data_IF_171128985274
#
_entry.id   IF_171128985274
#
_cell.length_a   1.000
_cell.length_b   1.000
_cell.length_c   1.000
_cell.angle_alpha   90.00
_cell.angle_beta   90.00
_cell.angle_gamma   90.00
#
_symmetry.space_group_name_H-M   'P 1'
#
loop_
_entity.id
_entity.type
_entity.pdbx_description
1 polymer ?
#
# COMPACT_ATOMS: atom_id res chain seq x y z
N UNK A 1 27.88 7.04 14.43
CA UNK A 1 26.47 7.49 14.89
C UNK A 1 25.94 7.49 16.26
N UNK A 2 25.71 8.85 15.87
CA UNK A 2 25.15 9.43 17.40
C UNK A 2 24.13 8.94 17.89
N UNK A 3 24.46 8.80 19.71
CA UNK A 3 23.44 7.82 20.38
C UNK A 3 21.97 8.16 20.01
N UNK A 4 21.53 9.53 19.58
CA UNK A 4 20.58 10.28 18.89
C UNK A 4 19.61 9.84 18.19
N UNK A 5 20.36 9.20 17.38
CA UNK A 5 19.50 8.54 16.35
C UNK A 5 19.27 7.05 16.66
N UNK A 6 19.60 6.23 17.52
CA UNK A 6 19.20 5.18 17.65
C UNK A 6 17.85 4.75 17.86
N UNK A 7 17.39 5.50 18.99
CA UNK A 7 15.56 5.61 19.00
C UNK A 7 14.82 5.84 18.04
N UNK A 8 15.11 6.90 17.06
CA UNK A 8 14.18 6.72 15.93
C UNK A 8 14.61 5.96 15.03
N UNK A 9 15.50 5.55 14.64
CA UNK A 9 15.95 4.25 13.84
C UNK A 9 15.34 2.74 13.83
N UNK A 10 15.27 2.99 15.66
CA UNK A 10 14.58 1.45 16.02
C UNK A 10 12.90 1.87 15.99
N UNK A 11 12.72 2.74 15.97
CA UNK A 11 10.89 2.94 16.13
C UNK A 11 10.65 3.10 14.58
N UNK A 12 11.19 3.58 13.48
CA UNK A 12 11.03 3.57 12.43
C UNK A 12 10.88 2.13 11.88
N UNK A 13 12.12 0.97 12.24
CA UNK A 13 12.24 -0.10 11.70
C UNK A 13 11.02 -1.09 12.36
N UNK A 14 10.60 -1.01 13.52
CA UNK A 14 9.34 -1.32 14.36
C UNK A 14 8.14 -0.84 13.34
N UNK A 15 8.22 0.41 13.38
CA UNK A 15 6.45 0.41 12.38
C UNK A 15 6.60 0.15 11.45
N UNK A 16 7.80 0.38 10.29
CA UNK A 16 7.69 0.01 9.04
C UNK A 16 7.30 -1.41 8.63
N UNK A 17 7.73 -1.98 9.15
CA UNK A 17 7.65 -3.83 9.31
C UNK A 17 6.35 -4.25 9.99
N UNK A 18 5.54 -3.10 10.76
CA UNK A 18 4.57 -3.70 10.93
C UNK A 18 2.97 -3.29 10.01
N UNK A 19 3.41 -1.75 9.25
CA UNK A 19 2.42 -1.29 8.43
C UNK A 19 1.63 -2.30 7.08
N UNK A 20 2.49 -3.47 6.61
CA UNK A 20 1.87 -3.94 5.77
C UNK A 20 1.51 -5.79 5.70
N UNK A 21 1.70 -6.26 7.28
CA UNK A 21 0.92 -7.45 7.08
C UNK A 21 -0.37 -7.57 7.11
N UNK A 22 -0.87 -6.69 7.88
CA UNK A 22 -2.44 -6.53 8.37
C UNK A 22 -3.06 -6.58 6.83
N UNK A 23 -2.12 -6.37 5.74
CA UNK A 23 -3.37 -5.95 4.24
C UNK A 23 -2.88 -7.72 3.79
N UNK A 24 -0.94 -8.20 3.80
CA UNK A 24 -0.78 -9.29 2.92
C UNK A 24 -0.72 -10.71 3.55
N UNK A 25 -0.97 -10.61 4.87
CA UNK A 25 -1.22 -11.93 5.20
C UNK A 25 -2.16 -12.91 5.04
N UNK A 26 -3.64 -12.03 5.10
CA UNK A 26 -5.15 -12.63 4.44
C UNK A 26 -4.84 -13.09 3.43
N UNK A 27 -4.29 -12.72 2.15
CA UNK A 27 -4.18 -13.07 1.35
C UNK A 27 -4.26 -14.58 0.98
N UNK A 28 -2.79 -15.09 1.02
CA UNK A 28 -2.61 -16.63 1.18
C UNK A 28 -3.23 -17.59 2.23
N UNK A 29 -4.23 -16.92 3.33
CA UNK A 29 -5.07 -17.55 4.30
C UNK A 29 -6.83 -17.10 3.94
N UNK A 30 -6.96 -16.85 2.49
CA UNK A 30 -8.05 -16.48 2.42
C UNK A 30 -9.28 -17.47 2.35
N UNK A 31 -8.55 -18.65 2.30
CA UNK A 31 -9.77 -19.84 2.05
C UNK A 31 -10.32 -20.05 3.25
N UNK A 32 -8.93 -20.10 4.19
CA UNK A 32 -9.12 -20.73 5.56
C UNK A 32 -10.26 -19.54 6.37
N UNK A 33 -9.20 -18.50 6.19
CA UNK A 33 -11.02 -17.64 6.47
C UNK A 33 -11.99 -17.56 6.29
N UNK A 34 -12.04 -17.82 5.25
CA UNK A 34 -13.20 -17.97 4.80
C UNK A 34 -13.99 -18.95 4.71
N UNK A 35 -13.73 -20.21 4.75
CA UNK A 35 -14.36 -21.26 5.67
C UNK A 35 -14.53 -21.07 6.95
N UNK A 36 -13.42 -20.76 7.79
CA UNK A 36 -13.81 -20.46 9.17
C UNK A 36 -14.40 -19.52 9.97
N UNK A 37 -15.07 -18.98 9.23
CA UNK A 37 -15.66 -17.30 9.04
C UNK A 37 -17.00 -17.68 8.64
N UNK A 38 -17.45 -18.66 7.55
CA UNK A 38 -18.40 -18.67 6.71
C UNK A 38 -18.80 -17.84 5.84
N UNK A 39 -17.68 -16.77 5.49
CA UNK A 39 -17.79 -15.58 4.83
C UNK A 39 -17.87 -16.24 3.66
N UNK A 40 -19.15 -15.02 2.68
CA UNK A 40 -19.11 -15.29 0.87
C UNK A 40 -17.92 -14.94 0.38
N UNK A 41 -18.00 -15.02 -0.90
CA UNK A 41 -16.65 -14.36 -1.86
C UNK A 41 -16.92 -12.92 -1.66
N UNK A 42 -18.07 -12.65 -1.94
CA UNK A 42 -18.45 -11.02 -1.70
C UNK A 42 -17.77 -10.19 -0.29
N UNK A 43 -17.62 -11.00 0.81
CA UNK A 43 -17.50 -10.63 2.10
C UNK A 43 -16.06 -10.67 1.99
N UNK A 44 -15.02 -11.76 0.90
CA UNK A 44 -13.84 -11.45 1.04
C UNK A 44 -13.48 -10.43 0.01
N UNK A 45 -14.10 -10.10 -0.93
CA UNK A 45 -13.77 -9.30 -1.69
C UNK A 45 -13.58 -7.53 -0.96
N UNK A 46 -14.86 -7.46 -0.13
CA UNK A 46 -14.89 -6.53 1.11
C UNK A 46 -13.54 -6.63 1.95
N UNK A 47 -13.07 -7.54 2.50
CA UNK A 47 -12.09 -7.86 3.38
C UNK A 47 -11.01 -7.33 2.71
N UNK A 48 -10.43 -7.58 1.26
CA UNK A 48 -9.34 -7.04 0.35
C UNK A 48 -9.74 -6.45 -0.47
N UNK A 49 -10.83 -5.28 -0.07
CA UNK A 49 -10.68 -4.30 -0.57
C UNK A 49 -10.57 -2.85 0.62
N UNK A 50 -10.51 -3.50 1.90
CA UNK A 50 -10.50 -2.57 3.29
C UNK A 50 -9.19 -1.54 3.04
N UNK A 51 -8.11 -1.60 2.57
CA UNK A 51 -6.93 -1.97 2.77
C UNK A 51 -6.82 -0.34 1.64
N UNK A 52 -7.24 -0.54 0.92
CA UNK A 52 -7.53 0.51 -0.29
C UNK A 52 -8.83 1.94 0.45
N UNK A 53 -9.89 1.17 1.38
CA UNK A 53 -10.64 2.39 1.92
C UNK A 53 -9.84 2.43 3.42
N UNK A 54 -9.23 2.07 3.88
CA UNK A 54 -8.89 3.03 5.16
C UNK A 54 -7.62 3.73 4.83
N UNK A 55 -6.48 3.25 3.83
CA UNK A 55 -6.09 4.22 3.51
C UNK A 55 -6.43 5.52 2.74
N UNK A 56 -7.15 5.57 2.00
CA UNK A 56 -8.13 6.50 1.21
C UNK A 56 -8.62 7.36 2.85
N UNK A 57 -9.89 7.04 2.91
CA UNK A 57 -10.39 7.33 4.57
C UNK A 57 -9.72 8.05 5.57
N UNK A 58 -9.33 7.15 6.19
CA UNK A 58 -8.47 7.28 7.79
C UNK A 58 -6.87 7.85 6.75
N UNK A 59 -6.96 7.72 6.23
CA UNK A 59 -5.02 8.67 5.78
C UNK A 59 -5.79 9.92 5.89
N UNK A 60 -7.28 10.76 5.00
CA UNK A 60 -7.69 11.85 5.09
C UNK A 60 -7.64 12.65 6.73
N UNK A 61 -7.97 11.46 7.57
CA UNK A 61 -8.12 11.95 8.80
C UNK A 61 -6.34 12.03 9.72
N UNK A 62 -5.79 11.68 9.42
CA UNK A 62 -4.77 11.22 10.06
C UNK A 62 -4.00 12.58 10.41
N UNK A 63 -3.94 13.78 9.51
CA UNK A 63 -3.47 15.17 9.66
C UNK A 63 -4.25 15.69 10.64
N UNK A 64 -5.44 16.01 10.52
CA UNK A 64 -6.69 16.02 11.55
C UNK A 64 -6.17 15.71 13.13
N UNK A 65 -5.85 14.68 13.34
CA UNK A 65 -5.82 13.74 14.37
C UNK A 65 -4.59 14.20 14.50
N UNK A 66 -3.16 14.58 13.84
CA UNK A 66 -1.77 14.79 14.37
C UNK A 66 -2.08 16.26 14.67
N UNK A 67 -2.60 17.20 14.14
CA UNK A 67 -3.15 18.39 14.67
C UNK A 67 -3.78 18.51 16.19
N UNK A 68 -4.21 17.20 16.68
CA UNK A 68 -5.01 17.22 17.78
C UNK A 68 -3.94 17.21 18.59
N UNK A 69 -3.48 16.17 18.79
CA UNK A 69 -2.37 14.84 20.04
C UNK A 69 -1.16 15.02 19.56
N UNK A 70 -0.48 15.53 17.90
CA UNK A 70 0.78 15.85 17.33
C UNK A 70 0.96 14.70 16.96
N UNK A 71 2.23 14.55 15.83
CA UNK A 71 2.36 12.96 15.59
C UNK A 71 2.71 11.83 15.52
N UNK A 72 3.79 12.36 16.89
CA UNK A 72 4.18 10.89 17.25
C UNK A 72 3.29 10.14 18.33
N UNK A 73 2.29 10.84 18.58
CA UNK A 73 1.63 10.33 19.35
C UNK A 73 0.23 9.40 18.74
N UNK A 74 -0.02 10.58 17.04
CA UNK A 74 -0.80 9.72 16.31
C UNK A 74 -0.20 8.27 16.14
N UNK A 75 1.04 8.25 15.72
CA UNK A 75 1.77 7.22 15.20
C UNK A 75 1.31 5.82 16.37
N UNK A 76 1.78 6.38 17.38
CA UNK A 76 1.78 5.16 18.95
C UNK A 76 -0.04 4.59 18.54
N UNK A 77 -0.50 6.21 19.04
CA UNK A 77 -2.45 5.49 18.73
C UNK A 77 -2.62 4.49 17.40
N UNK A 78 -1.96 4.45 16.02
CA UNK A 78 -1.96 3.89 15.10
C UNK A 78 -1.10 2.50 15.26
N UNK A 79 -0.65 2.39 15.89
CA UNK A 79 0.35 1.02 16.59
C UNK A 79 -0.62 0.32 17.27
N UNK A 80 -1.02 1.32 18.28
CA UNK A 80 -1.97 0.25 19.64
C UNK A 80 -3.18 -0.09 18.71
N UNK A 81 -4.08 0.66 17.69
CA UNK A 81 -5.16 0.38 16.79
C UNK A 81 -4.71 -1.34 16.22
N UNK A 82 -3.71 -1.12 15.17
CA UNK A 82 -3.08 -2.00 14.71
C UNK A 82 -3.39 -3.17 15.24
N UNK A 83 -2.41 -3.23 16.81
CA UNK A 83 -1.84 -4.30 17.48
C UNK A 83 -3.60 -5.19 18.34
N UNK A 84 -4.33 -4.34 18.52
CA UNK A 84 -5.99 -4.28 18.95
C UNK A 84 -6.98 -5.15 17.80
N UNK A 85 -6.91 -4.52 17.08
CA UNK A 85 -7.18 -5.11 16.00
C UNK A 85 -6.69 -6.32 15.13
N UNK A 86 -5.53 -6.78 15.10
CA UNK A 86 -5.20 -7.52 14.42
C UNK A 86 -5.28 -9.15 15.91
N UNK A 87 -5.27 -8.99 17.02
CA UNK A 87 -5.06 -9.72 17.89
C UNK A 87 -6.70 -9.90 18.26
N UNK A 88 -7.68 -9.05 18.51
CA UNK A 88 -8.82 -9.85 18.49
C UNK A 88 -9.88 -9.80 16.94
N UNK A 89 -8.94 -9.69 16.26
CA UNK A 89 -9.77 -10.52 14.45
C UNK A 89 -9.43 -11.62 15.04
N UNK A 90 -8.01 -12.38 15.22
CA UNK A 90 -7.63 -13.77 15.19
C UNK A 90 -8.84 -14.24 16.14
N UNK A 91 -9.34 -13.93 17.27
CA UNK A 91 -10.06 -14.53 18.52
C UNK A 91 -11.38 -14.78 17.71
N UNK A 92 -12.07 -13.69 16.82
CA UNK A 92 -13.33 -13.71 16.97
C UNK A 92 -13.61 -15.28 15.70
N UNK A 93 -14.97 -15.86 16.41
CA UNK A 93 -15.90 -16.69 15.11
C UNK A 93 -16.82 -15.47 14.31
N UNK A 94 -17.33 -14.19 14.13
CA UNK A 94 -18.26 -13.36 13.39
C UNK A 94 -17.75 -12.90 12.48
N UNK A 95 -18.08 -12.99 11.68
CA UNK A 95 -16.93 -12.19 9.93
C UNK A 95 -17.76 -10.55 9.99
N UNK A 96 -18.82 -10.60 10.96
CA UNK A 96 -18.43 -8.83 10.62
C UNK A 96 -18.05 -8.18 12.00
N UNK A 97 -17.44 -8.91 12.98
CA UNK A 97 -17.00 -8.45 13.86
C UNK A 97 -15.22 -8.66 13.12
N UNK A 98 -14.92 -9.71 12.57
CA UNK A 98 -13.56 -9.76 11.85
C UNK A 98 -13.74 -8.75 10.89
N UNK A 99 -14.47 -8.11 9.93
CA UNK A 99 -14.42 -6.74 9.68
C UNK A 99 -14.28 -5.75 9.94
N UNK A 100 -15.16 -5.37 11.13
CA UNK A 100 -14.90 -4.09 12.22
C UNK A 100 -13.62 -4.19 12.49
N UNK A 101 -12.92 -5.42 13.36
CA UNK A 101 -11.58 -5.24 13.51
C UNK A 101 -10.06 -5.29 12.51
N UNK A 102 -11.14 -6.04 11.26
CA UNK A 102 -9.96 -5.71 10.41
C UNK A 102 -9.98 -3.65 9.77
N UNK A 103 -10.44 -3.53 9.78
CA UNK A 103 -11.18 -1.70 9.89
C UNK A 103 -9.92 -1.46 10.69
N UNK A 104 -9.93 -1.36 12.27
CA UNK A 104 -9.10 -1.06 13.24
C UNK A 104 -7.76 -1.29 12.83
N UNK A 105 -7.44 -2.38 12.89
CA UNK A 105 -5.89 -2.78 12.36
C UNK A 105 -5.51 -1.79 11.06
N UNK A 106 -6.22 -2.11 10.01
CA UNK A 106 -5.65 -1.19 8.76
C UNK A 106 -5.86 0.21 8.77
N UNK A 107 -6.91 0.91 9.68
CA UNK A 107 -6.80 2.08 9.81
C UNK A 107 -5.43 2.54 10.73
N UNK A 108 -4.94 1.61 11.84
CA UNK A 108 -4.37 2.13 12.21
C UNK A 108 -2.91 2.44 11.45
N UNK A 109 -2.88 1.28 10.51
CA UNK A 109 -1.73 1.10 9.28
C UNK A 109 -1.50 2.51 8.43
N UNK A 110 -2.67 2.73 7.95
CA UNK A 110 -3.69 4.33 7.55
C UNK A 110 -2.62 5.54 8.54
N UNK A 111 -2.60 5.08 9.23
CA UNK A 111 -2.48 6.65 9.73
C UNK A 111 -0.81 6.44 10.10
N UNK A 112 -0.11 5.19 9.72
CA UNK A 112 1.16 5.28 10.36
C UNK A 112 1.96 5.25 8.58
N UNK A 113 1.28 4.66 7.77
CA UNK A 113 1.06 5.51 6.49
C UNK A 113 1.52 7.01 5.85
N UNK A 114 0.79 7.90 6.42
CA UNK A 114 0.89 9.01 6.57
C UNK A 114 1.86 9.97 7.19
N UNK A 115 1.75 9.52 8.92
CA UNK A 115 2.27 10.09 10.07
C UNK A 115 3.98 10.13 9.97
N UNK A 116 4.46 8.71 9.76
CA UNK A 116 5.38 8.16 9.42
C UNK A 116 6.82 9.24 8.50
N UNK A 117 6.40 9.14 7.44
CA UNK A 117 6.91 10.06 6.23
C UNK A 117 7.13 11.38 7.12
N UNK A 118 5.67 11.89 7.07
CA UNK A 118 5.75 13.21 8.00
C UNK A 118 6.91 13.30 9.15
N UNK A 119 6.72 12.62 10.10
CA UNK A 119 7.66 12.71 11.48
C UNK A 119 8.77 12.78 10.68
N UNK A 120 9.43 11.63 9.97
CA UNK A 120 10.82 11.61 9.20
C UNK A 120 11.07 13.32 8.81
N UNK A 121 10.44 13.61 7.81
CA UNK A 121 10.92 15.01 7.32
C UNK A 121 10.76 16.17 8.77
N UNK A 122 10.64 15.86 9.59
CA UNK A 122 11.17 17.20 11.09
C UNK A 122 12.30 16.67 11.21
N UNK A 123 13.02 15.69 11.23
CA UNK A 123 14.25 15.27 11.74
C UNK A 123 15.12 15.50 10.41
N UNK A 124 15.99 16.81 10.63
CA UNK A 124 17.30 17.79 9.66
C UNK A 124 18.56 15.99 9.55
N UNK A 125 18.88 15.89 10.66
CA UNK A 125 19.96 14.51 10.49
C UNK A 125 19.26 13.30 10.17
N UNK A 126 19.97 12.55 9.62
CA UNK A 126 19.73 10.74 8.81
C UNK A 126 18.22 10.80 8.04
N UNK A 127 17.34 11.96 7.81
CA UNK A 127 16.36 11.90 6.98
C UNK A 127 16.36 10.84 6.19
N UNK A 128 17.18 11.11 5.24
CA UNK A 128 17.64 9.90 3.72
C UNK A 128 17.66 8.41 4.57
N UNK A 129 18.11 8.30 5.63
CA UNK A 129 18.86 6.91 6.03
C UNK A 129 17.27 6.76 6.46
N UNK A 130 16.14 7.49 7.26
CA UNK A 130 15.00 7.33 8.34
C UNK A 130 14.43 6.92 6.77
N UNK A 131 13.97 7.70 5.59
CA UNK A 131 13.07 7.32 4.94
C UNK A 131 13.48 5.92 4.21
N UNK A 132 14.80 5.58 4.15
CA UNK A 132 15.25 4.43 2.97
C UNK A 132 14.66 3.06 3.78
N UNK A 133 14.90 3.07 5.51
CA UNK A 133 14.60 2.26 5.93
C UNK A 133 13.19 2.35 6.39
N UNK A 134 12.42 3.27 6.16
CA UNK A 134 10.85 3.09 6.09
C UNK A 134 10.67 2.48 4.44
N UNK A 135 10.77 2.86 3.36
CA UNK A 135 10.40 2.67 2.55
C UNK A 135 10.72 0.82 2.63
N UNK A 136 11.92 0.15 2.79
CA UNK A 136 12.54 -0.75 2.94
C UNK A 136 11.72 -1.44 3.64
N UNK A 137 11.27 -1.01 4.95
CA UNK A 137 11.08 -2.32 5.86
C UNK A 137 9.21 -2.35 5.68
N UNK A 138 8.32 -1.22 4.73
CA UNK A 138 6.99 -1.48 4.46
C UNK A 138 7.35 -2.95 3.24
N UNK A 139 8.60 -2.67 2.21
CA UNK A 139 8.38 -3.91 1.40
C UNK A 139 8.63 -5.25 2.31
N UNK A 140 9.83 -5.47 3.16
CA UNK A 140 9.99 -6.44 4.12
C UNK A 140 8.85 -7.28 4.70
N UNK A 141 8.34 -6.03 5.38
CA UNK A 141 7.39 -6.24 6.40
C UNK A 141 5.77 -7.15 5.24
N UNK A 142 5.31 -6.71 4.30
CA UNK A 142 4.89 -7.07 3.46
C UNK A 142 4.90 -8.32 2.88
N UNK A 143 6.18 -8.09 2.56
CA UNK A 143 6.56 -10.27 1.72
C UNK A 143 6.73 -10.63 2.87
N UNK A 144 7.35 -10.93 4.03
CA UNK A 144 7.52 -11.15 4.65
C UNK A 144 6.25 -11.94 5.59
N UNK A 145 5.47 -11.36 6.32
CA UNK A 145 3.90 -11.50 6.22
C UNK A 145 3.41 -12.54 5.29
N UNK A 146 3.52 -12.04 3.84
CA UNK A 146 2.84 -13.07 2.76
C UNK A 146 3.52 -14.31 2.77
N UNK A 147 5.05 -14.41 3.02
CA UNK A 147 5.97 -15.64 2.84
C UNK A 147 5.36 -16.71 3.49
N UNK A 148 4.94 -15.94 4.82
CA UNK A 148 5.14 -16.96 6.05
C UNK A 148 3.61 -17.33 6.85
N UNK A 149 2.52 -16.31 5.91
CA UNK A 149 1.22 -16.70 6.11
C UNK A 149 1.04 -18.10 6.40
N UNK A 150 0.87 -18.94 5.51
CA UNK A 150 0.73 -20.40 5.21
C UNK A 150 1.97 -21.41 6.22
N UNK A 151 3.12 -20.96 6.36
CA UNK A 151 3.94 -21.84 7.16
C UNK A 151 3.80 -21.93 8.80
N UNK A 152 3.24 -20.83 9.12
CA UNK A 152 2.84 -19.95 10.30
C UNK A 152 1.25 -20.62 10.66
N UNK A 153 0.50 -20.69 9.70
CA UNK A 153 -0.86 -21.40 9.88
C UNK A 153 -0.44 -22.98 10.19
N UNK A 154 0.28 -23.43 9.29
CA UNK A 154 0.32 -25.17 9.32
C UNK A 154 1.46 -26.03 10.71
N UNK A 155 2.16 -24.79 11.25
CA UNK A 155 2.95 -25.04 12.60
C UNK A 155 2.18 -24.61 13.97
N UNK A 156 1.60 -23.49 13.88
CA UNK A 156 0.55 -22.85 14.86
C UNK A 156 -0.88 -23.63 15.08
N UNK A 157 -1.40 -24.53 14.47
CA UNK A 157 -2.50 -25.34 14.07
C UNK A 157 -3.54 -24.47 13.75
N UNK A 158 -3.13 -23.58 12.55
CA UNK A 158 -4.30 -22.77 11.70
C UNK A 158 -4.11 -21.74 11.40
N UNK A 159 -5.14 -20.82 10.99
CA UNK A 159 -5.10 -19.34 10.50
C UNK A 159 -4.77 -18.14 11.71
N UNK A 160 -5.69 -18.37 12.42
CA UNK A 160 -6.09 -17.80 13.69
C UNK A 160 -4.75 -17.12 14.04
N UNK A 161 -3.85 -18.07 15.09
CA UNK A 161 -2.47 -17.87 15.54
C UNK A 161 -1.71 -17.37 14.66
N UNK A 162 -1.66 -17.79 13.41
CA UNK A 162 -0.68 -17.04 12.19
C UNK A 162 -1.33 -15.47 11.89
N UNK A 163 -2.81 -15.32 12.14
CA UNK A 163 -2.69 -13.88 11.85
C UNK A 163 -2.77 -12.94 12.84
N UNK A 164 -2.60 -13.65 14.73
CA UNK A 164 -2.69 -13.03 15.97
C UNK A 164 -1.25 -12.85 16.26
N UNK A 165 -0.25 -13.39 15.19
CA UNK A 165 0.96 -13.27 15.71
C UNK A 165 1.61 -11.49 15.18
N UNK A 166 1.01 -11.12 14.11
CA UNK A 166 1.31 -9.61 13.51
C UNK A 166 0.95 -8.47 14.68
N UNK A 167 -0.16 -9.25 15.28
CA UNK A 167 -0.37 -7.88 16.50
C UNK A 167 0.39 -7.80 17.30
N UNK A 168 0.96 -9.27 17.55
CA UNK A 168 1.49 -9.21 19.00
C UNK A 168 2.89 -8.32 18.97
N UNK A 169 3.65 -9.10 17.20
CA UNK A 169 4.73 -7.77 16.44
C UNK A 169 4.05 -6.09 16.92
N UNK A 170 3.31 -6.31 16.19
CA UNK A 170 2.73 -4.35 16.62
C UNK A 170 2.79 -3.61 18.01
N UNK A 171 2.32 -4.71 18.87
CA UNK A 171 2.47 -4.59 19.84
C UNK A 171 4.08 -3.70 20.50
N UNK A 172 5.19 -4.93 20.19
CA UNK A 172 6.20 -4.41 20.64
C UNK A 172 6.46 -3.01 20.14
N UNK A 173 6.08 -2.40 18.79
CA UNK A 173 6.76 -1.00 18.52
C UNK A 173 6.28 0.08 19.22
N UNK A 174 5.15 -0.63 19.77
CA UNK A 174 4.20 0.59 20.87
C UNK A 174 5.26 1.01 21.65
N UNK A 175 5.74 0.36 22.55
CA UNK A 175 6.92 1.29 23.44
C UNK A 175 7.78 2.18 23.31
N UNK A 176 8.53 1.97 21.85
CA UNK A 176 9.30 3.26 21.17
C UNK A 176 8.61 4.49 20.84
N UNK A 177 7.11 4.15 20.14
CA UNK A 177 6.74 5.84 19.82
C UNK A 177 5.85 6.10 21.06
N UNK A 178 5.50 5.55 21.68
CA UNK A 178 5.01 6.31 23.21
C UNK A 178 6.37 6.95 23.77
N UNK A 179 7.24 6.47 24.01
CA UNK A 179 8.58 7.05 24.61
C UNK A 179 8.81 8.85 23.63
N UNK A 180 8.44 8.61 22.26
CA UNK A 180 9.11 9.48 21.46
C UNK A 180 7.73 10.20 22.07
N UNK A 181 6.56 9.87 21.73
CA UNK A 181 5.37 11.20 22.01
C UNK A 181 5.40 11.81 23.52
N UNK A 182 5.72 10.82 24.37
CA UNK A 182 6.23 11.70 25.94
C UNK A 182 7.11 12.57 25.59
N UNK A 183 7.92 12.34 25.14
CA UNK A 183 9.65 13.28 25.35
C UNK A 183 9.40 14.36 24.43
N UNK A 184 8.81 14.15 23.21
CA UNK A 184 7.79 15.41 21.76
C UNK A 184 7.03 16.58 22.45
N UNK A 185 6.28 15.50 23.38
CA UNK A 185 5.05 16.50 23.86
C UNK A 185 6.01 17.67 24.44
N UNK A 186 6.74 17.59 25.58
CA UNK A 186 7.45 18.34 25.96
C UNK A 186 8.04 19.35 25.87
N UNK A 187 8.32 19.54 24.28
CA UNK A 187 9.09 20.56 23.60
C UNK A 187 8.42 21.54 22.64
N UNK A 188 8.68 22.87 23.01
CA UNK A 188 7.79 24.01 22.38
C UNK A 188 6.63 24.00 21.07
N UNK A 189 5.93 24.51 20.69
CA UNK A 189 5.45 23.61 20.06
C UNK A 189 5.19 24.59 18.54
N UNK A 190 6.63 25.43 18.89
CA UNK A 190 7.60 26.63 17.22
C UNK A 190 7.42 25.38 16.22
N UNK A 191 7.24 23.95 16.34
CA UNK A 191 7.60 23.41 15.23
C UNK A 191 6.43 22.01 14.60
N UNK A 192 5.04 22.77 14.76
CA UNK A 192 4.08 22.58 13.94
C UNK A 192 3.77 23.28 12.50
N UNK A 193 4.36 22.94 11.69
CA UNK A 193 3.88 23.47 10.72
C UNK A 193 2.67 23.12 9.83
N UNK A 194 1.59 23.89 9.38
CA UNK A 194 0.02 23.42 9.21
C UNK A 194 0.33 22.34 7.69
N UNK A 195 -0.01 21.56 7.12
CA UNK A 195 -0.08 21.01 6.42
C UNK A 195 -1.31 21.57 5.38
N UNK A 196 -1.04 22.25 4.03
CA UNK A 196 -1.54 22.61 3.36
C UNK A 196 -3.48 21.89 2.98
N UNK A 197 -4.17 22.33 3.24
CA UNK A 197 -5.53 21.70 2.41
C UNK A 197 -5.35 21.28 0.76
N UNK A 198 -5.70 20.24 0.61
CA UNK A 198 -6.66 20.51 -0.75
C UNK A 198 -7.08 21.58 -1.61
N UNK A 199 -6.48 21.63 -2.66
CA UNK A 199 -6.95 23.11 -3.54
C UNK A 199 -7.95 22.31 -4.59
N UNK A 200 -9.49 23.38 -4.64
CA UNK A 200 -10.12 22.77 -5.70
C UNK A 200 -10.02 22.75 -7.26
N UNK A 201 -8.52 23.49 -7.43
CA UNK A 201 -7.61 23.64 -8.79
C UNK A 201 -7.06 22.69 -9.43
N UNK A 202 -6.85 21.62 -8.14
CA UNK A 202 -5.87 20.45 -8.85
C UNK A 202 -6.60 19.56 -9.54
N UNK A 203 -8.00 19.15 -9.22
CA UNK A 203 -8.84 18.52 -10.00
C UNK A 203 -8.91 18.51 -11.96
N UNK A 204 -8.23 19.97 -11.98
CA UNK A 204 -8.62 20.33 -13.57
C UNK A 204 -7.31 20.01 -14.07
N UNK A 205 -6.47 19.61 -13.32
CA UNK A 205 -5.00 19.79 -13.67
C UNK A 205 -5.19 18.02 -14.60
N UNK A 206 -4.37 18.31 -16.33
CA UNK A 206 -4.26 17.04 -16.72
C UNK A 206 -3.17 16.26 -16.28
N UNK A 207 -2.16 16.72 -15.65
CA UNK A 207 -1.07 16.28 -14.52
C UNK A 207 -1.63 15.64 -13.74
N UNK A 208 -2.34 16.07 -13.04
CA UNK A 208 -2.58 15.34 -11.46
C UNK A 208 -3.71 14.89 -12.02
N UNK A 209 -4.74 14.08 -12.98
CA UNK A 209 -5.21 13.64 -13.44
C UNK A 209 -4.92 12.12 -13.81
N UNK A 210 -3.65 12.72 -14.57
CA UNK A 210 -2.94 11.23 -15.11
C UNK A 210 -2.01 10.64 -13.79
N UNK A 211 -1.73 11.46 -12.77
CA UNK A 211 -1.01 11.00 -11.54
C UNK A 211 -2.19 9.91 -11.10
N UNK A 212 -3.36 10.68 -10.56
CA UNK A 212 -3.96 9.94 -9.88
C UNK A 212 -4.48 8.67 -10.57
N UNK A 213 -4.80 8.46 -12.02
CA UNK A 213 -5.02 7.45 -12.69
C UNK A 213 -3.80 6.52 -12.99
N UNK A 214 -2.95 6.65 -12.84
CA UNK A 214 -1.46 5.85 -12.36
C UNK A 214 -1.24 5.34 -11.48
N UNK A 215 -1.29 6.52 -10.25
CA UNK A 215 -1.43 5.76 -9.03
C UNK A 215 -2.34 4.49 -8.58
N UNK A 216 -3.57 5.59 -8.48
CA UNK A 216 -4.87 4.80 -8.39
C UNK A 216 -4.87 3.36 -9.07
N UNK A 217 -4.75 3.47 -9.93
CA UNK A 217 -5.00 1.94 -11.12
C UNK A 217 -3.66 0.83 -10.41
N UNK A 218 -2.50 1.18 -10.67
CA UNK A 218 -1.68 0.71 -9.63
C UNK A 218 -2.03 0.41 -8.17
N UNK A 219 -2.53 1.10 -7.44
CA UNK A 219 -2.59 0.45 -6.00
C UNK A 219 -3.84 -0.43 -6.11
N UNK A 220 -4.83 -0.44 -7.19
CA UNK A 220 -5.57 -0.69 -7.09
C UNK A 220 -5.60 -2.46 -7.64
N UNK A 221 -4.02 -2.52 -8.49
CA UNK A 221 -3.53 -4.30 -8.44
C UNK A 221 -2.79 -4.33 -7.43
N UNK A 222 -2.09 -3.46 -6.51
CA UNK A 222 -1.45 -3.99 -5.56
C UNK A 222 -2.22 -4.73 -4.50
N UNK A 223 -3.51 -3.99 -4.04
CA UNK A 223 -4.74 -4.94 -3.01
C UNK A 223 -5.26 -5.99 -3.66
N UNK A 224 -5.44 -5.90 -5.29
CA UNK A 224 -5.85 -7.24 -5.91
C UNK A 224 -4.68 -8.30 -5.81
N UNK A 225 -3.88 -7.99 -5.46
CA UNK A 225 -2.39 -9.00 -5.70
C UNK A 225 -2.22 -9.34 -4.36
N UNK A 226 -2.24 -8.40 -3.30
CA UNK A 226 -2.32 -8.87 -1.98
C UNK A 226 -3.46 -9.86 -1.45
N UNK A 227 -4.83 -9.57 -2.03
CA UNK A 227 -6.01 -10.38 -1.30
C UNK A 227 -6.25 -11.72 -2.39
N UNK A 228 -5.72 -11.70 -3.61
CA UNK A 228 -6.39 -12.85 -4.53
C UNK A 228 -5.62 -13.34 -5.06
N UNK A 229 -4.12 -12.89 -5.40
CA UNK A 229 -2.79 -13.31 -6.62
C UNK A 229 -2.55 -15.07 -5.85
N UNK A 230 -2.75 -15.12 -4.56
CA UNK A 230 -2.44 -16.02 -3.99
C UNK A 230 -3.86 -17.29 -4.24
N UNK A 231 -4.86 -16.65 -3.81
CA UNK A 231 -5.79 -17.41 -4.56
C UNK A 231 -6.22 -17.92 -5.66
N UNK A 232 -5.70 -17.14 -6.70
CA UNK A 232 -5.63 -17.56 -8.03
C UNK A 232 -4.58 -18.70 -8.50
N UNK A 233 -3.28 -18.51 -7.84
CA UNK A 233 -2.87 -19.69 -7.72
C UNK A 233 -2.80 -20.85 -7.30
N UNK A 234 -3.46 -21.00 -6.10
CA UNK A 234 -4.23 -21.83 -5.43
C UNK A 234 -5.22 -22.72 -6.07
N UNK A 235 -6.40 -22.07 -6.71
CA UNK A 235 -6.99 -22.63 -7.87
C UNK A 235 -7.10 -23.05 -8.49
N UNK A 236 -5.66 -22.82 -9.13
CA UNK A 236 -4.44 -23.64 -10.21
C UNK A 236 -3.58 -24.47 -9.54
N UNK A 237 -4.44 -24.93 -8.34
CA UNK A 237 -3.01 -26.70 -8.05
C UNK A 237 -2.44 -25.98 -7.03
N UNK A 238 -1.56 -24.73 -6.75
CA UNK A 238 -0.18 -24.73 -5.75
C UNK A 238 -1.19 -24.71 -4.53
N UNK A 239 0.26 -25.19 -4.00
CA UNK A 239 -0.17 -24.95 -2.88
C UNK A 239 -0.17 -23.60 -2.18
N UNK A 240 -0.59 -23.66 -0.74
CA UNK A 240 -0.47 -21.82 -0.17
C UNK A 240 0.88 -21.64 0.50
N UNK A 241 1.50 -22.12 0.89
CA UNK A 241 2.92 -22.07 0.92
C UNK A 241 3.53 -21.46 -0.04
N UNK A 242 3.52 -22.31 -1.49
CA UNK A 242 4.22 -21.60 -2.66
C UNK A 242 3.54 -20.49 -2.70
N UNK A 243 2.04 -20.11 -3.19
CA UNK A 243 1.67 -18.90 -3.44
C UNK A 243 1.90 -17.67 -2.71
N UNK A 244 2.11 -17.90 -1.38
CA UNK A 244 2.51 -17.25 -0.99
C UNK A 244 4.02 -16.34 -0.78
N UNK A 245 5.01 -17.34 -1.12
CA UNK A 245 6.12 -17.41 -1.84
C UNK A 245 6.29 -16.52 -2.52
N UNK A 246 5.08 -16.58 -4.03
CA UNK A 246 4.86 -15.83 -5.03
C UNK A 246 4.69 -14.79 -4.71
N UNK A 247 3.12 -14.37 -3.69
CA UNK A 247 2.75 -12.62 -3.13
C UNK A 247 4.70 -12.20 -3.06
N UNK A 248 5.26 -12.75 -1.95
CA UNK A 248 6.13 -12.41 -1.14
C UNK A 248 7.62 -11.98 -2.55
N UNK A 249 7.93 -12.76 -3.14
CA UNK A 249 8.83 -12.06 -4.50
C UNK A 249 7.96 -10.69 -5.33
N UNK A 250 6.78 -10.93 -5.03
CA UNK A 250 6.18 -9.33 -5.52
C UNK A 250 6.11 -8.12 -4.91
N UNK A 251 6.27 -8.42 -3.63
CA UNK A 251 6.94 -7.32 -2.80
C UNK A 251 8.36 -7.09 -2.82
N UNK A 252 9.41 -8.19 -3.04
CA UNK A 252 10.62 -8.18 -2.84
C UNK A 252 11.35 -7.56 -4.39
N UNK A 253 10.60 -7.53 -5.22
CA UNK A 253 10.83 -6.95 -6.60
C UNK A 253 10.38 -6.08 -6.25
N UNK A 254 9.54 -5.28 -6.17
CA UNK A 254 9.03 -4.19 -6.03
C UNK A 254 9.82 -3.04 -5.45
N UNK A 255 10.98 -3.47 -4.12
CA UNK A 255 11.77 -2.74 -3.58
C UNK A 255 12.76 -1.79 -4.50
N UNK A 256 12.95 -3.08 -5.79
CA UNK A 256 13.96 -2.39 -6.78
C UNK A 256 13.64 -1.06 -7.64
N UNK A 257 12.01 -1.16 -7.75
CA UNK A 257 11.17 0.09 -8.39
C UNK A 257 11.59 1.06 -7.46
N UNK A 258 11.00 1.15 -5.88
CA UNK A 258 11.63 2.41 -4.92
C UNK A 258 13.12 2.61 -4.93
N UNK A 259 13.60 2.19 -5.73
CA UNK A 259 15.54 2.73 -5.42
C UNK A 259 15.54 2.44 -7.28
N UNK A 260 15.12 2.30 -8.07
CA UNK A 260 15.81 2.58 -9.47
C UNK A 260 14.91 3.89 -9.79
N UNK A 261 13.36 3.76 -9.64
CA UNK A 261 12.73 5.00 -10.20
C UNK A 261 13.25 6.16 -10.23
N UNK A 262 13.00 7.25 -8.99
CA UNK A 262 13.91 8.21 -8.81
C UNK A 262 14.99 8.44 -9.73
N UNK A 263 16.18 7.51 -10.35
CA UNK A 263 17.24 7.69 -10.94
C UNK A 263 17.10 7.83 -12.15
N UNK A 264 16.10 6.68 -13.07
CA UNK A 264 14.86 6.42 -13.76
C UNK A 264 14.45 8.14 -14.26
N UNK A 265 13.75 8.80 -13.52
CA UNK A 265 13.26 9.75 -13.97
C UNK A 265 14.33 10.86 -14.01
N UNK A 266 15.26 10.96 -12.94
CA UNK A 266 16.48 11.82 -13.09
C UNK A 266 16.99 12.36 -14.78
N UNK A 267 17.40 10.40 -15.53
CA UNK A 267 18.22 10.71 -16.70
C UNK A 267 17.28 11.79 -17.49
N UNK A 268 15.78 11.68 -17.55
CA UNK A 268 14.87 12.95 -18.41
C UNK A 268 15.22 11.74 -19.68
N UNK A 269 15.20 10.96 -20.71
CA UNK A 269 15.76 10.46 -21.50
C UNK A 269 15.02 9.07 -21.65
N UNK A 270 14.28 8.59 -22.79
CA UNK A 270 13.52 7.21 -22.60
C UNK A 270 12.28 6.87 -21.87
N UNK A 271 11.88 8.13 -21.50
CA UNK A 271 10.92 7.99 -19.80
C UNK A 271 9.46 7.47 -20.41
N UNK A 272 9.24 8.02 -21.92
CA UNK A 272 7.36 7.58 -22.79
C UNK A 272 7.66 5.95 -22.66
N UNK A 273 8.70 5.34 -23.39
CA UNK A 273 9.00 3.72 -23.56
C UNK A 273 8.93 3.35 -22.22
N UNK A 274 9.71 3.18 -21.27
CA UNK A 274 10.08 2.57 -19.77
C UNK A 274 8.16 3.06 -19.41
N UNK A 275 7.53 4.34 -19.24
CA UNK A 275 6.34 4.17 -18.12
C UNK A 275 5.73 4.15 -18.90
N UNK A 276 5.46 3.81 -20.52
CA UNK A 276 4.27 2.84 -20.96
C UNK A 276 4.32 1.90 -21.04
N UNK A 277 5.35 1.21 -20.50
CA UNK A 277 5.84 -0.49 -20.39
C UNK A 277 5.24 -0.96 -19.08
N UNK A 278 4.68 -0.45 -18.38
CA UNK A 278 4.48 -0.45 -17.12
C UNK A 278 2.87 -1.58 -17.48
N UNK A 279 1.98 -1.00 -18.17
CA UNK A 279 0.76 -1.38 -18.14
C UNK A 279 0.90 -2.48 -19.08
N UNK A 280 1.91 -2.39 -20.39
CA UNK A 280 2.04 -3.88 -21.26
C UNK A 280 2.33 -5.03 -20.24
N UNK A 281 3.27 -4.57 -19.57
CA UNK A 281 4.11 -5.75 -18.74
C UNK A 281 2.93 -5.92 -18.07
N UNK A 282 1.96 -5.37 -17.22
CA UNK A 282 1.09 -5.75 -16.56
C UNK A 282 -0.34 -6.13 -17.24
N UNK A 283 -0.26 -6.16 -18.25
CA UNK A 283 -0.96 -6.94 -19.14
C UNK A 283 -0.46 -8.38 -19.55
N UNK A 284 0.85 -8.40 -20.02
CA UNK A 284 1.55 -9.69 -20.18
C UNK A 284 1.66 -10.72 -19.17
N UNK A 285 1.49 -10.01 -17.77
CA UNK A 285 1.75 -10.78 -16.09
C UNK A 285 0.25 -11.55 -16.39
N UNK A 286 -1.02 -10.57 -16.67
CA UNK A 286 -2.53 -11.44 -16.36
C UNK A 286 -2.93 -12.20 -17.62
N UNK A 287 -2.33 -12.17 -18.83
CA UNK A 287 -2.14 -13.08 -19.91
C UNK A 287 -1.71 -14.26 -19.68
N UNK A 288 -0.59 -14.59 -19.03
CA UNK A 288 0.03 -15.53 -18.80
C UNK A 288 -0.68 -16.27 -17.29
N UNK A 289 -1.53 -15.56 -16.55
CA UNK A 289 -2.51 -16.04 -15.50
C UNK A 289 -3.53 -16.44 -16.25
N UNK A 290 -4.03 -15.79 -17.24
CA UNK A 290 -4.83 -16.50 -18.00
C UNK A 290 -4.55 -18.13 -18.45
N UNK A 291 -3.74 -17.95 -19.40
CA UNK A 291 -3.46 -18.98 -20.41
C UNK A 291 -2.78 -20.32 -19.93
N UNK A 292 -1.54 -19.90 -18.95
CA UNK A 292 -0.97 -20.70 -18.11
C UNK A 292 -0.25 -20.45 -16.73
N UNK A 293 -0.95 -20.42 -15.62
CA UNK A 293 -1.08 -20.03 -14.29
C UNK A 293 -0.05 -20.64 -13.56
N UNK A 294 -0.12 -21.73 -13.40
CA UNK A 294 0.72 -22.93 -12.75
C UNK A 294 2.03 -23.29 -13.68
N UNK A 295 2.33 -23.06 -14.80
CA UNK A 295 3.46 -23.35 -15.67
C UNK A 295 4.67 -22.62 -15.68
N UNK A 296 4.66 -21.47 -14.88
CA UNK A 296 5.93 -20.72 -15.23
C UNK A 296 5.36 -19.41 -14.25
N UNK A 297 4.91 -20.02 -12.91
CA UNK A 297 4.15 -18.36 -12.30
C UNK A 297 5.06 -17.57 -11.54
N UNK A 298 5.70 -18.35 -11.57
CA UNK A 298 7.79 -16.79 -10.70
C UNK A 298 7.47 -16.09 -12.49
N UNK A 299 7.59 -16.41 -13.31
CA UNK A 299 7.89 -15.33 -14.93
C UNK A 299 6.55 -14.24 -14.29
N UNK A 300 5.09 -14.53 -13.90
CA UNK A 300 3.98 -14.17 -13.96
C UNK A 300 3.92 -13.10 -12.61
N UNK A 301 4.43 -13.60 -11.73
CA UNK A 301 4.38 -12.73 -10.71
C UNK A 301 5.83 -11.54 -10.94
N UNK A 302 6.49 -11.97 -11.38
CA UNK A 302 7.98 -10.83 -11.92
C UNK A 302 7.62 -9.87 -12.32
N UNK A 303 6.52 -10.25 -13.51
CA UNK A 303 5.94 -9.64 -14.58
C UNK A 303 5.10 -8.52 -13.57
N UNK A 304 4.33 -9.07 -12.70
CA UNK A 304 3.52 -8.42 -11.92
C UNK A 304 4.42 -7.52 -11.01
N UNK A 305 5.32 -7.91 -10.41
CA UNK A 305 5.85 -6.85 -10.05
C UNK A 305 7.02 -5.75 -10.30
N UNK A 306 7.07 -5.95 -11.59
CA UNK A 306 7.88 -5.32 -12.40
C UNK A 306 6.60 -4.02 -12.69
N UNK A 307 5.63 -4.44 -13.34
CA UNK A 307 4.60 -3.63 -13.49
C UNK A 307 4.26 -2.49 -12.30
N UNK A 308 4.64 -3.10 -11.31
CA UNK A 308 4.31 -2.40 -9.38
C UNK A 308 5.60 -1.40 -9.44
N UNK A 309 6.39 -1.19 -10.45
CA UNK A 309 7.17 0.23 -10.37
C UNK A 309 6.40 1.09 -10.93
N UNK A 310 5.17 0.97 -10.98
CA UNK A 310 4.33 2.46 -11.15
C UNK A 310 3.80 2.94 -10.26
N UNK A 311 3.83 2.15 -8.73
CA UNK A 311 3.84 2.81 -7.48
C UNK A 311 4.51 3.83 -7.13
N UNK A 312 5.75 3.38 -6.68
CA UNK A 312 6.88 4.67 -6.66
C UNK A 312 7.13 5.55 -7.69
N UNK A 313 7.08 5.00 -9.09
CA UNK A 313 7.13 5.88 -9.96
C UNK A 313 6.22 7.29 -9.86
N UNK A 314 4.85 6.71 -9.52
CA UNK A 314 3.43 8.25 -9.76
C UNK A 314 4.19 8.95 -8.09
N UNK A 315 4.46 8.09 -6.88
CA UNK A 315 5.11 9.10 -5.62
C UNK A 315 6.13 10.10 -6.27
N UNK A 316 7.30 9.82 -6.92
CA UNK A 316 8.57 10.17 -7.09
C UNK A 316 8.10 11.56 -7.71
N UNK A 317 6.67 11.24 -8.80
CA UNK A 317 6.45 12.14 -9.80
C UNK A 317 5.43 13.23 -9.29
N UNK A 318 5.40 12.98 -7.84
CA UNK A 318 4.28 14.04 -7.51
C UNK A 318 5.61 15.10 -7.08
N UNK A 319 5.98 14.67 -6.41
CA UNK A 319 7.29 16.03 -6.35
C UNK A 319 8.18 16.29 -7.63
N UNK A 320 8.12 15.32 -8.81
CA UNK A 320 9.19 16.30 -9.85
C UNK A 320 7.97 16.93 -10.94
N UNK A 321 7.02 17.08 -11.05
CA UNK A 321 5.97 17.48 -11.34
C UNK A 321 4.91 18.65 -11.06
N UNK A 322 5.73 19.13 -9.94
CA UNK A 322 5.42 19.95 -8.77
C UNK A 322 6.87 21.25 -8.60
N UNK A 323 6.76 22.12 -8.13
CA UNK A 323 8.22 22.85 -8.32
C UNK A 323 7.89 23.70 -6.83
N UNK A 324 6.48 24.43 -6.85
CA UNK A 324 6.12 24.72 -5.11
C UNK A 324 5.74 23.99 -4.10
N UNK A 325 6.09 23.89 -3.07
CA UNK A 325 6.03 22.82 -1.80
C UNK A 325 4.17 22.95 -1.22
N UNK A 326 3.80 24.04 -1.82
CA UNK A 326 2.20 23.98 -1.04
C UNK A 326 1.52 23.22 -2.22
N UNK A 327 2.01 23.25 -3.70
CA UNK A 327 1.03 22.69 -4.96
C UNK A 327 1.59 21.36 -4.72
N UNK A 328 2.96 20.60 -4.37
CA UNK A 328 3.21 19.43 -4.26
C UNK A 328 2.18 18.66 -3.21
N UNK A 329 2.17 19.78 -2.22
CA UNK A 329 1.37 18.83 -0.85
C UNK A 329 -0.19 19.15 -1.02
N UNK A 330 -0.72 20.01 -2.39
CA UNK A 330 -1.93 20.08 -2.82
C UNK A 330 -2.60 18.98 -3.66
N UNK A 331 -1.67 18.68 -4.94
CA UNK A 331 -1.51 17.48 -5.66
C UNK A 331 -1.40 16.02 -4.57
N UNK A 332 -0.63 15.55 -4.06
CA UNK A 332 -0.43 14.66 -2.92
C UNK A 332 -1.32 14.43 -2.47
N UNK A 333 -2.35 15.53 -1.55
CA UNK A 333 -3.20 15.42 -1.01
C UNK A 333 -4.72 14.60 -1.74
N UNK A 334 -4.68 15.22 -2.96
CA UNK A 334 -5.73 15.03 -4.26
C UNK A 334 -5.34 13.53 -4.62
N UNK A 335 -4.13 13.34 -5.01
CA UNK A 335 -3.76 11.88 -5.94
C UNK A 335 -3.72 10.70 -4.82
N UNK A 336 -3.43 10.68 -3.84
CA UNK A 336 -3.55 9.50 -2.62
C UNK A 336 -4.71 9.29 -2.66
N UNK A 337 -5.33 10.35 -1.85
CA UNK A 337 -6.78 9.62 -1.10
C UNK A 337 -7.57 9.77 -2.36
N UNK A 338 -7.74 9.87 -3.66
CA UNK A 338 -8.45 9.75 -4.58
C UNK A 338 -7.97 8.21 -5.12
N UNK A 339 -6.83 8.37 -5.42
CA UNK A 339 -6.55 7.22 -5.77
C UNK A 339 -6.36 5.90 -4.90
N UNK A 340 -6.47 5.88 -3.43
CA UNK A 340 -6.82 4.84 -2.72
C UNK A 340 -8.28 4.33 -2.22
N UNK A 341 -8.54 5.18 -2.84
CA UNK A 341 -10.55 4.94 -2.87
C UNK A 341 -10.63 4.50 -3.89
N UNK A 342 -10.60 4.70 -5.59
CA UNK A 342 -10.40 3.51 -6.58
C UNK A 342 -9.98 2.66 -6.48
N UNK A 343 -8.45 2.16 -5.49
CA UNK A 343 -8.06 1.17 -5.77
C UNK A 343 -8.73 0.17 -4.97
N UNK A 344 -9.88 0.68 -4.03
CA UNK A 344 -10.77 -0.16 -3.06
C UNK A 344 -11.59 -1.15 -3.96
N UNK A 345 -12.00 -0.38 -4.51
CA UNK A 345 -12.68 -1.18 -5.65
C UNK A 345 -12.76 -2.19 -6.15
N UNK A 346 -10.95 -2.52 -6.88
CA UNK A 346 -10.95 -3.63 -7.63
C UNK A 346 -10.34 -5.11 -6.77
N UNK A 347 -10.40 -5.23 -5.81
CA UNK A 347 -10.55 -6.23 -4.91
C UNK A 347 -12.03 -6.87 -4.39
N UNK A 348 -12.90 -5.32 -3.95
CA UNK A 348 -14.25 -6.01 -4.21
C UNK A 348 -14.82 -6.53 -5.36
N UNK A 349 -14.64 -5.53 -6.45
CA UNK A 349 -15.11 -5.78 -7.80
C UNK A 349 -14.84 -7.92 -8.07
N UNK A 350 -13.41 -8.12 -8.02
CA UNK A 350 -13.06 -9.36 -8.12
C UNK A 350 -13.49 -10.28 -7.37
N UNK A 351 -13.93 -10.11 -6.06
CA UNK A 351 -14.75 -10.80 -5.18
C UNK A 351 -16.01 -11.07 -5.79
N UNK A 352 -16.53 -10.07 -6.18
CA UNK A 352 -18.14 -10.01 -6.90
C UNK A 352 -17.98 -10.68 -7.64
N UNK A 353 -17.26 -10.26 -8.96
CA UNK A 353 -17.22 -10.90 -10.25
C UNK A 353 -17.15 -12.97 -10.58
N UNK A 354 -15.57 -12.76 -9.37
CA UNK A 354 -15.50 -14.08 -9.16
C UNK A 354 -16.57 -14.74 -8.67
N UNK A 355 -17.65 -14.14 -8.00
CA UNK A 355 -18.29 -15.23 -7.49
C UNK A 355 -19.64 -15.46 -8.10
N UNK A 356 -19.82 -14.49 -9.47
CA UNK A 356 -20.88 -14.50 -10.44
C UNK A 356 -20.63 -15.59 -10.79
N UNK A 357 -19.24 -15.53 -11.68
CA UNK A 357 -18.37 -16.16 -13.00
C UNK A 357 -18.60 -17.58 -12.76
N UNK A 358 -17.87 -17.81 -11.13
CA UNK A 358 -17.75 -18.75 -11.03
C UNK A 358 -16.31 -19.31 -11.21
N UNK A 359 -15.24 -18.44 -11.92
CA UNK A 359 -14.15 -18.21 -12.63
C UNK A 359 -12.91 -17.05 -12.70
N UNK A 360 -11.73 -17.56 -13.23
CA UNK A 360 -10.70 -15.93 -13.29
C UNK A 360 -11.14 -15.43 -14.43
N UNK A 361 -11.52 -16.18 -15.46
CA UNK A 361 -10.98 -15.38 -16.46
C UNK A 361 -11.38 -14.04 -16.73
N UNK A 362 -12.76 -14.21 -16.48
CA UNK A 362 -13.08 -12.39 -16.81
C UNK A 362 -12.36 -11.61 -16.35
N UNK A 363 -12.72 -11.97 -14.82
CA UNK A 363 -11.54 -11.04 -13.88
C UNK A 363 -10.50 -10.85 -14.32
N UNK A 364 -9.60 -11.65 -14.83
CA UNK A 364 -7.88 -11.42 -15.20
C UNK A 364 -8.36 -10.69 -16.44
N UNK A 365 -9.05 -11.02 -17.59
CA UNK A 365 -9.69 -9.96 -18.66
C UNK A 365 -9.40 -8.71 -18.41
N UNK A 366 -10.58 -8.20 -17.14
CA UNK A 366 -11.16 -7.12 -17.04
C UNK A 366 -9.46 -6.44 -16.34
N UNK A 367 -8.80 -7.39 -15.12
CA UNK A 367 -7.46 -6.52 -14.84
C UNK A 367 -6.89 -6.29 -15.68
N UNK A 368 -6.25 -7.14 -16.83
CA UNK A 368 -5.24 -7.08 -17.55
C UNK A 368 -5.84 -5.30 -18.79
N UNK A 369 -7.13 -5.24 -18.98
CA UNK A 369 -7.45 -4.78 -19.82
C UNK A 369 -7.29 -2.86 -18.75
N UNK A 370 -7.22 -3.13 -17.69
CA UNK A 370 -6.58 -1.77 -17.18
C UNK A 370 -5.26 -1.37 -17.53
N UNK A 371 -4.30 -2.60 -17.73
CA UNK A 371 -3.31 -1.65 -18.43
C UNK A 371 -3.14 -0.74 -19.50
N UNK A 372 -4.08 -0.73 -20.06
CA UNK A 372 -4.28 0.70 -21.25
C UNK A 372 -4.44 1.73 -20.37
N UNK A 373 -4.76 2.40 -19.79
CA UNK A 373 -4.76 3.75 -19.09
C UNK A 373 -3.99 3.79 -17.83
N UNK A 374 -3.21 2.37 -17.25
CA UNK A 374 -1.92 2.30 -16.97
C UNK A 374 -0.85 3.07 -17.94
N UNK A 375 -0.84 2.45 -19.01
CA UNK A 375 -0.02 3.04 -19.65
C UNK A 375 -0.34 4.28 -21.06
N UNK A 376 -1.80 4.65 -20.27
CA UNK A 376 -1.47 6.05 -20.85
C UNK A 376 -1.11 7.15 -20.94
N UNK A 377 -1.43 6.84 -18.65
CA UNK A 377 -1.21 8.02 -17.92
C UNK A 377 0.35 8.39 -17.67
N UNK A 378 0.75 7.04 -17.88
CA UNK A 378 2.22 7.04 -17.97
C UNK A 378 2.92 7.04 -18.40
N UNK A 379 2.27 7.11 -19.64
CA UNK A 379 2.91 7.78 -21.08
C UNK A 379 3.06 9.73 -21.04
N UNK A 380 2.06 9.79 -20.37
CA UNK A 380 1.51 11.23 -20.79
C UNK A 380 2.56 11.76 -19.17
N UNK A 381 2.67 11.47 -18.29
CA UNK A 381 3.72 11.81 -17.32
C UNK A 381 4.94 11.71 -17.37
N UNK A 382 5.47 10.98 -18.78
CA UNK A 382 6.90 11.37 -19.19
C UNK A 382 7.17 13.08 -19.58
N UNK A 383 6.33 13.37 -20.12
CA UNK A 383 6.43 14.72 -20.45
C UNK A 383 7.09 15.54 -18.92
N UNK A 384 7.64 16.48 -19.06
CA UNK A 384 7.81 16.74 -18.49
C UNK A 384 7.16 18.46 -18.30
N UNK A 385 5.96 18.38 -17.91
CA UNK A 385 4.54 19.21 -17.68
C UNK A 385 4.82 19.57 -16.28
N UNK A 386 4.28 20.33 -15.66
CA UNK A 386 4.27 20.80 -13.93
C UNK A 386 2.84 21.51 -14.01
N UNK A 387 2.64 20.77 -12.81
CA UNK A 387 1.07 20.84 -12.13
C UNK A 387 0.64 23.17 -12.06
N UNK A 388 1.94 23.47 -11.51
CA UNK A 388 1.30 24.60 -11.53
C UNK A 388 1.19 25.53 -12.54
N UNK A 389 1.82 25.25 -13.69
CA UNK A 389 1.78 26.03 -14.73
C UNK A 389 0.36 25.93 -15.42
N UNK A 390 0.04 24.62 -15.03
CA UNK A 390 -1.58 24.36 -15.67
C UNK A 390 -2.57 25.11 -14.51
N UNK A 391 -2.44 25.16 -13.23
CA UNK A 391 -3.39 26.17 -12.19
C UNK A 391 -2.97 27.31 -12.85
N UNK A 392 -2.09 27.88 -13.03
CA UNK A 392 -1.98 29.16 -14.01
C UNK A 392 -2.81 29.91 -15.15
N UNK A 393 -3.06 28.82 -15.78
CA UNK A 393 -4.15 28.91 -16.79
C UNK A 393 -5.60 29.17 -16.72
N UNK A 394 -5.98 29.94 -17.09
CA UNK A 394 -7.52 30.20 -16.85
C UNK A 394 -8.37 29.19 -17.65
N UNK A 395 -9.14 28.34 -16.82
CA UNK A 395 -10.44 27.43 -17.41
C UNK A 395 -11.31 27.82 -18.68
N UNK A 396 -10.35 27.08 -19.89
CA UNK A 396 -11.05 27.63 -21.18
C UNK A 396 -12.33 26.86 -21.20
#
# INVERSE_FOLDING_TARGET
MSRRLIVPLVAVVLVSLNLRPGASVPGPLLSEIRSGLGMSAGLAGVLTGLPGLCFGLIGLLAVTLARRIGTTAGIALGLVAVAIGQILRAGTGNAWVFLALSVVALGGMALGNVLVPAWIKTHEQGQVLLQTIYGTGLMIGGGIGAALAAPLAESLGGWRPSLGLWGWLALSAVPAWAYLAVREHNLPADHRRPMAAPGGRVAHSPTALALTTMFGVQSMHAYVQFGWLPQIYRDAGLSATYAGALLASVSGIGLFGGLLMPAVIARGRGLKVDFASFGVILMAGYAGLILAPATVPWLWAALLAVSGFAFPTAIALITARTREPTVTAQVSGFVQPIGYLLAALGPFLVGVLHAVTGGWTLVLILLAATGVPLSWASYRLAAPTFVDDELLQPTR
#
